data_IF_783575554597
#
_entry.id   IF_783575554597
#
_cell.length_a   1.000
_cell.length_b   1.000
_cell.length_c   1.000
_cell.angle_alpha   90.00
_cell.angle_beta   90.00
_cell.angle_gamma   90.00
#
_symmetry.space_group_name_H-M   'P 1'
#
loop_
_entity.id
_entity.type
_entity.pdbx_description
1 polymer ?
#
# COMPACT_ATOMS: atom_id res chain seq x y z
N UNK A 1 -7.22 35.51 34.35
CA UNK A 1 -7.48 34.11 33.75
C UNK A 1 -9.03 33.72 33.71
N UNK A 2 -9.55 32.76 32.75
CA UNK A 2 -10.33 32.60 32.72
C UNK A 2 -11.02 31.48 33.52
N UNK A 3 -11.75 31.19 34.11
CA UNK A 3 -12.54 30.18 35.05
C UNK A 3 -12.24 28.66 34.42
N UNK A 4 -12.44 28.47 32.83
CA UNK A 4 -11.74 27.35 32.41
C UNK A 4 -10.15 26.82 32.46
N UNK A 5 -9.22 28.00 32.81
CA UNK A 5 -7.95 27.06 33.08
C UNK A 5 -7.82 27.07 34.55
N UNK A 6 -8.57 27.23 35.50
CA UNK A 6 -8.69 26.88 36.89
C UNK A 6 -8.73 25.63 37.10
N UNK A 7 -10.68 25.04 36.71
CA UNK A 7 -10.92 23.71 36.25
C UNK A 7 -9.96 22.47 35.82
N UNK A 8 -8.73 22.91 34.77
CA UNK A 8 -8.26 22.20 34.23
C UNK A 8 -6.83 21.67 35.30
N UNK A 9 -6.67 22.89 35.70
CA UNK A 9 -5.45 22.69 36.91
C UNK A 9 -5.94 21.92 37.91
N UNK A 10 -7.17 22.09 38.71
CA UNK A 10 -7.58 21.01 39.38
C UNK A 10 -7.89 19.83 38.98
N UNK A 11 -7.86 19.66 38.21
CA UNK A 11 -8.00 17.82 37.66
C UNK A 11 -6.70 17.56 37.38
N UNK A 12 -6.03 17.60 36.75
CA UNK A 12 -4.76 17.49 36.83
C UNK A 12 -4.01 17.15 38.60
N UNK A 13 -4.49 17.81 39.25
CA UNK A 13 -3.82 17.47 41.09
C UNK A 13 -4.77 16.73 41.31
N UNK A 14 -5.69 16.17 41.07
CA UNK A 14 -6.39 14.83 41.76
C UNK A 14 -6.19 13.95 41.18
N UNK A 15 -5.51 13.77 39.98
CA UNK A 15 -4.66 12.36 39.17
C UNK A 15 -3.71 11.84 40.12
N UNK A 16 -2.80 12.88 40.22
CA UNK A 16 -1.30 12.67 41.11
C UNK A 16 -1.88 12.13 42.44
N UNK A 17 -2.39 12.57 42.81
CA UNK A 17 -2.99 11.81 44.77
C UNK A 17 -3.13 10.65 44.73
N UNK A 18 -3.64 9.87 43.16
CA UNK A 18 -4.22 8.53 43.20
C UNK A 18 -3.26 7.76 43.22
N UNK A 19 -1.59 7.42 42.99
CA UNK A 19 -0.55 6.61 42.69
C UNK A 19 0.11 6.61 43.98
N UNK A 20 0.05 6.92 44.78
CA UNK A 20 1.08 7.43 46.67
C UNK A 20 0.39 6.09 47.85
N UNK A 21 -0.33 5.76 47.96
CA UNK A 21 -1.92 5.40 48.77
C UNK A 21 -1.73 3.10 48.23
N UNK A 22 -0.68 2.53 47.98
CA UNK A 22 -0.82 1.17 47.98
C UNK A 22 0.77 0.90 48.31
N UNK A 23 1.52 0.22 49.65
CA UNK A 23 1.96 -0.51 49.13
C UNK A 23 2.62 -0.16 51.23
N UNK A 24 1.66 -0.88 52.31
CA UNK A 24 2.47 -0.88 53.35
C UNK A 24 1.34 -2.10 53.62
N UNK A 25 1.87 -3.13 54.14
CA UNK A 25 1.41 -4.31 55.13
C UNK A 25 2.51 -5.16 55.29
N UNK A 26 3.45 -5.09 56.21
CA UNK A 26 4.85 -5.87 57.07
C UNK A 26 3.55 -7.14 57.96
N UNK A 27 4.02 -8.46 58.04
CA UNK A 27 4.48 -9.74 58.64
C UNK A 27 5.51 -10.41 58.56
N UNK A 28 6.74 -10.43 59.16
CA UNK A 28 7.43 -11.62 59.27
C UNK A 28 6.80 -13.04 59.97
N UNK A 29 8.14 -14.14 59.58
CA UNK A 29 8.26 -14.66 60.56
C UNK A 29 9.01 -15.77 59.66
N UNK A 30 9.70 -16.97 60.20
CA UNK A 30 11.23 -16.96 60.25
C UNK A 30 11.69 -18.53 59.33
N UNK A 31 12.80 -18.03 58.65
CA UNK A 31 13.87 -18.80 58.32
C UNK A 31 14.17 -20.05 58.88
N UNK A 32 13.59 -21.54 58.05
CA UNK A 32 14.60 -22.56 58.55
C UNK A 32 15.77 -23.22 57.89
N UNK A 33 16.64 -23.27 57.51
CA UNK A 33 17.51 -24.21 56.87
C UNK A 33 17.47 -25.51 56.61
N UNK A 34 18.38 -25.86 55.91
CA UNK A 34 18.10 -27.44 54.61
C UNK A 34 18.90 -28.50 55.64
N UNK A 35 18.58 -29.38 55.85
CA UNK A 35 19.61 -30.56 55.96
C UNK A 35 20.53 -30.88 54.20
N UNK A 36 21.34 -31.97 54.61
CA UNK A 36 22.43 -32.07 53.70
C UNK A 36 22.20 -33.31 52.75
N UNK A 37 23.09 -33.20 51.98
CA UNK A 37 23.38 -34.26 51.03
C UNK A 37 23.41 -35.54 51.06
N UNK A 38 22.92 -35.97 49.72
CA UNK A 38 22.77 -37.43 49.63
C UNK A 38 23.88 -37.74 48.33
N UNK A 39 24.60 -38.25 47.92
CA UNK A 39 24.98 -38.22 47.09
C UNK A 39 24.79 -39.55 45.77
N UNK A 40 24.21 -39.28 44.65
CA UNK A 40 24.20 -40.11 43.68
C UNK A 40 25.48 -40.49 42.64
N UNK A 41 25.30 -41.20 42.08
CA UNK A 41 26.11 -41.85 40.98
C UNK A 41 26.55 -41.45 39.51
N UNK A 42 27.39 -41.45 38.65
CA UNK A 42 27.19 -40.80 37.59
C UNK A 42 26.25 -41.82 36.42
N UNK A 43 25.53 -40.83 35.93
CA UNK A 43 25.06 -40.90 34.98
C UNK A 43 26.13 -41.09 33.60
N UNK A 44 25.99 -41.94 32.82
CA UNK A 44 26.99 -42.27 31.58
C UNK A 44 26.25 -40.85 30.06
N UNK A 45 27.56 -40.57 29.67
CA UNK A 45 27.15 -39.50 28.29
C UNK A 45 26.59 -40.51 27.43
N UNK A 46 25.24 -40.08 26.84
CA UNK A 46 24.67 -40.22 25.81
C UNK A 46 25.34 -39.00 24.97
N UNK A 47 25.44 -39.97 23.50
CA UNK A 47 26.43 -39.72 22.88
C UNK A 47 25.33 -38.13 21.78
N UNK A 48 25.91 -37.09 21.40
CA UNK A 48 24.75 -36.63 20.51
C UNK A 48 24.21 -36.92 19.42
N UNK A 49 22.92 -37.19 19.64
CA UNK A 49 21.88 -37.74 18.14
C UNK A 49 21.86 -36.99 16.98
N UNK A 50 21.89 -37.30 15.75
CA UNK A 50 22.33 -36.90 14.85
C UNK A 50 21.18 -35.29 14.30
N UNK A 51 21.78 -34.67 14.14
CA UNK A 51 21.33 -33.28 13.58
C UNK A 51 19.96 -33.43 12.78
N UNK A 52 18.76 -33.34 13.27
CA UNK A 52 17.66 -33.31 12.40
C UNK A 52 17.85 -32.50 11.17
N UNK A 53 17.78 -32.97 9.90
CA UNK A 53 17.65 -31.94 8.62
C UNK A 53 16.51 -31.08 9.11
N UNK A 54 16.45 -29.93 8.29
CA UNK A 54 15.36 -28.96 8.71
C UNK A 54 14.33 -29.27 8.03
N UNK A 55 13.19 -29.77 8.97
CA UNK A 55 11.97 -30.36 8.16
C UNK A 55 10.99 -28.83 7.58
N UNK A 56 11.23 -29.48 6.05
CA UNK A 56 10.29 -28.28 5.36
C UNK A 56 8.96 -28.34 5.67
N UNK A 57 8.81 -27.03 6.22
CA UNK A 57 7.30 -26.61 7.02
C UNK A 57 7.02 -26.41 6.22
N UNK A 58 6.14 -28.03 5.25
CA UNK A 58 4.90 -27.86 4.92
C UNK A 58 3.72 -26.68 5.07
N UNK A 59 3.75 -25.79 3.58
CA UNK A 59 2.28 -24.78 4.06
C UNK A 59 1.28 -25.09 4.21
N UNK A 60 1.10 -24.31 5.56
CA UNK A 60 -0.14 -24.85 5.95
C UNK A 60 -1.94 -24.30 5.18
N UNK A 61 -1.94 -25.40 4.52
CA UNK A 61 -3.17 -25.53 3.96
C UNK A 61 -2.76 -25.07 2.48
N UNK A 62 -3.72 -25.89 1.52
CA UNK A 62 -3.37 -25.50 -0.22
C UNK A 62 -4.07 -23.82 -0.36
N UNK A 63 -3.58 -23.14 -0.74
CA UNK A 63 -4.20 -21.92 -1.38
C UNK A 63 -4.52 -20.71 -0.10
N UNK A 64 -3.92 -20.83 0.70
CA UNK A 64 -4.08 -19.88 1.63
C UNK A 64 -2.52 -19.29 1.65
N UNK A 65 -2.22 -18.00 1.44
CA UNK A 65 -0.91 -17.05 2.13
C UNK A 65 -1.36 -16.31 3.49
N UNK A 66 -1.09 -16.23 4.38
CA UNK A 66 -1.33 -15.76 5.61
C UNK A 66 0.20 -14.75 5.86
N UNK A 67 -0.28 -13.11 5.87
CA UNK A 67 1.32 -12.48 6.28
C UNK A 67 0.70 -11.33 7.19
N UNK A 68 1.75 -10.49 8.04
CA UNK A 68 1.24 -9.20 8.60
C UNK A 68 1.66 -7.85 8.07
N UNK A 69 1.01 -6.97 8.77
CA UNK A 69 1.51 -5.68 8.10
C UNK A 69 1.26 -4.72 9.16
N UNK A 70 1.83 -3.26 9.42
CA UNK A 70 2.16 -2.48 10.55
C UNK A 70 0.82 -1.39 10.75
N UNK A 71 0.28 -0.95 9.60
CA UNK A 71 -0.69 -0.49 9.31
C UNK A 71 -1.86 -0.68 9.33
N UNK A 72 -3.09 0.16 9.83
CA UNK A 72 -4.27 0.15 9.56
C UNK A 72 -4.50 0.42 8.40
N UNK A 73 -5.92 0.18 7.90
CA UNK A 73 -6.38 0.19 6.70
C UNK A 73 -7.75 1.63 6.81
N UNK A 74 -8.00 2.74 6.56
CA UNK A 74 -8.88 3.44 6.35
C UNK A 74 -9.63 3.38 5.27
N UNK A 75 -9.47 2.88 3.93
CA UNK A 75 -10.22 3.46 2.90
C UNK A 75 -9.59 2.24 1.99
N UNK A 76 -10.43 1.69 1.36
CA UNK A 76 -10.53 0.99 0.01
C UNK A 76 -11.07 1.69 -0.94
N UNK A 77 -11.22 2.63 -1.50
CA UNK A 77 -11.55 3.91 -2.50
C UNK A 77 -9.90 3.96 -3.35
N UNK A 78 -9.67 3.63 -4.61
CA UNK A 78 -8.33 3.89 -5.05
C UNK A 78 -8.16 5.09 -5.35
N UNK A 79 -9.42 6.30 -4.99
CA UNK A 79 -8.76 8.07 -5.38
C UNK A 79 -9.04 8.39 -4.21
N UNK A 80 -8.65 7.74 -3.02
CA UNK A 80 -8.76 8.33 -1.56
C UNK A 80 -7.47 7.80 -0.57
N UNK A 81 -7.03 6.54 -1.18
CA UNK A 81 -6.01 6.45 -0.41
C UNK A 81 -4.65 7.13 0.10
N UNK A 82 -3.77 6.82 1.03
CA UNK A 82 -2.84 7.38 1.47
C UNK A 82 -1.93 6.60 2.46
N UNK A 83 -1.45 5.59 2.17
CA UNK A 83 -0.95 4.55 2.80
C UNK A 83 -0.99 3.51 1.78
N UNK A 84 0.76 2.92 1.88
CA UNK A 84 1.05 1.61 1.00
C UNK A 84 -0.24 0.41 1.48
N UNK A 85 -0.49 0.20 2.53
CA UNK A 85 -0.95 -0.82 2.69
C UNK A 85 -2.63 -0.75 2.12
N UNK A 86 -3.05 0.30 1.98
CA UNK A 86 -4.54 0.82 1.45
C UNK A 86 -4.02 0.63 -0.09
N UNK A 87 -2.77 1.09 -0.87
CA UNK A 87 -2.55 0.52 -2.03
C UNK A 87 -2.79 -0.58 -2.65
N UNK A 88 -1.99 -1.96 -1.80
CA UNK A 88 -1.71 -3.27 -1.47
C UNK A 88 -3.18 -4.02 -1.87
N UNK A 89 -4.03 -3.36 -0.88
CA UNK A 89 -5.39 -3.88 -0.67
C UNK A 89 -6.42 -4.18 -2.27
N UNK A 90 -5.76 -2.21 -2.70
CA UNK A 90 -6.49 -2.01 -4.09
C UNK A 90 -6.23 -2.85 -4.72
N UNK A 91 -4.79 -2.60 -5.64
CA UNK A 91 -4.08 -3.63 -5.92
C UNK A 91 -4.57 -5.10 -6.70
N UNK A 92 -4.56 -5.98 -5.05
CA UNK A 92 -4.99 -6.93 -5.24
C UNK A 92 -6.31 -7.17 -5.41
N UNK A 93 -7.36 -6.25 -6.13
CA UNK A 93 -8.99 -6.65 -5.70
C UNK A 93 -9.44 -5.74 -6.86
N UNK A 94 -8.55 -4.57 -7.06
CA UNK A 94 -8.39 -3.81 -8.80
C UNK A 94 -7.60 -4.72 -9.78
N UNK A 95 -7.83 -3.90 -11.20
CA UNK A 95 -6.64 -3.96 -11.95
C UNK A 95 -6.97 -2.87 -12.58
N UNK A 96 -5.63 -2.49 -12.98
CA UNK A 96 -5.30 -1.22 -13.79
C UNK A 96 -5.43 -1.72 -14.91
N UNK A 97 -4.88 -0.78 -16.10
CA UNK A 97 -4.79 -0.84 -17.79
C UNK A 97 -3.96 -1.28 -17.97
N UNK A 98 -2.92 -1.19 -17.00
CA UNK A 98 -1.29 -2.06 -16.87
C UNK A 98 -0.44 -2.47 -15.56
N UNK A 99 0.07 -2.99 -15.39
CA UNK A 99 0.42 -3.65 -13.74
C UNK A 99 2.09 -4.23 -14.22
N UNK A 100 2.55 -4.59 -13.09
CA UNK A 100 3.96 -5.19 -13.06
C UNK A 100 4.09 -6.27 -12.69
N UNK A 101 4.48 -7.14 -13.43
CA UNK A 101 4.19 -8.36 -13.10
C UNK A 101 5.96 -9.38 -13.15
N UNK A 102 5.86 -10.05 -12.50
CA UNK A 102 7.64 -10.86 -12.09
C UNK A 102 7.50 -11.25 -13.71
N UNK A 103 8.74 -11.50 -13.94
CA UNK A 103 9.12 -12.34 -15.37
C UNK A 103 9.14 -13.96 -14.83
N UNK A 104 8.95 -14.96 -16.36
CA UNK A 104 8.75 -16.04 -15.42
C UNK A 104 10.23 -16.77 -15.14
N UNK A 105 11.41 -16.10 -15.19
CA UNK A 105 12.71 -16.37 -14.62
C UNK A 105 13.12 -15.39 -13.16
N UNK A 106 11.78 -15.38 -12.73
CA UNK A 106 12.10 -14.23 -11.55
C UNK A 106 13.02 -13.38 -11.43
N UNK A 107 13.66 -12.78 -12.13
CA UNK A 107 14.97 -11.91 -12.93
C UNK A 107 14.42 -11.07 -12.46
N UNK A 108 13.00 -10.21 -12.33
CA UNK A 108 12.60 -9.14 -11.91
C UNK A 108 10.87 -8.57 -11.96
N UNK A 109 10.84 -7.46 -12.72
CA UNK A 109 9.63 -7.71 -12.79
C UNK A 109 9.39 -6.71 -14.39
N UNK A 110 8.54 -6.87 -14.97
CA UNK A 110 7.97 -6.37 -16.38
C UNK A 110 6.91 -5.58 -16.58
N UNK A 111 6.92 -4.23 -16.85
CA UNK A 111 5.67 -3.36 -17.13
C UNK A 111 4.66 -4.20 -18.42
N UNK A 112 3.50 -4.60 -18.14
CA UNK A 112 2.69 -5.25 -19.32
C UNK A 112 1.36 -4.75 -19.33
N UNK A 113 0.37 -5.09 -20.23
CA UNK A 113 -0.76 -4.74 -20.33
C UNK A 113 -1.41 -5.87 -19.17
N UNK A 114 -2.75 -5.28 -18.39
CA UNK A 114 -3.82 -5.91 -17.39
C UNK A 114 -4.96 -6.32 -17.70
N UNK A 115 -5.37 -5.23 -17.87
CA UNK A 115 -7.03 -4.91 -18.66
C UNK A 115 -6.98 -4.24 -19.78
N UNK A 116 -5.74 -3.65 -20.53
CA UNK A 116 -5.57 -3.07 -21.94
C UNK A 116 -5.28 -4.62 -22.70
N UNK A 117 -5.55 -3.96 -24.05
CA UNK A 117 -5.19 -5.33 -25.18
C UNK A 117 -3.89 -4.92 -25.79
N UNK A 118 -2.99 -4.96 -24.91
CA UNK A 118 -1.59 -4.92 -25.87
C UNK A 118 -1.10 -3.32 -25.09
N UNK A 119 -0.33 -2.95 -25.77
CA UNK A 119 0.42 -1.45 -25.27
C UNK A 119 -0.37 -0.33 -26.37
N UNK A 120 0.13 0.74 -25.54
CA UNK A 120 -0.60 1.74 -26.35
C UNK A 120 -0.34 2.18 -27.52
N UNK A 121 -1.28 2.78 -28.13
CA UNK A 121 -0.84 2.94 -29.68
C UNK A 121 -0.78 4.27 -29.83
N UNK A 122 0.02 5.03 -30.47
CA UNK A 122 0.48 6.13 -30.91
C UNK A 122 -0.15 6.71 -32.24
N UNK A 123 -0.97 7.64 -32.02
CA UNK A 123 -1.62 8.52 -32.56
C UNK A 123 -0.97 9.40 -33.56
N UNK A 124 -0.01 10.16 -32.69
CA UNK A 124 0.78 11.49 -33.73
C UNK A 124 2.02 10.70 -33.75
N UNK A 125 2.80 11.94 -34.58
CA UNK A 125 4.01 12.12 -34.87
C UNK A 125 5.16 12.49 -33.59
N UNK A 126 4.50 13.51 -32.75
CA UNK A 126 5.44 14.13 -31.70
C UNK A 126 4.88 13.30 -30.39
N UNK A 127 3.97 12.01 -30.40
CA UNK A 127 3.77 11.77 -28.89
C UNK A 127 3.33 12.11 -27.78
N UNK A 128 2.27 12.59 -28.52
CA UNK A 128 1.29 13.20 -27.19
C UNK A 128 -0.06 12.58 -27.51
N UNK A 129 -0.48 11.86 -28.82
CA UNK A 129 -1.71 11.10 -28.63
C UNK A 129 -1.94 10.35 -28.43
N UNK A 130 -2.80 9.06 -27.95
CA UNK A 130 -2.37 7.50 -27.68
C UNK A 130 -3.79 6.99 -27.13
N UNK A 131 -4.06 5.82 -28.14
CA UNK A 131 -5.29 5.25 -27.44
C UNK A 131 -5.18 4.05 -27.03
N UNK A 132 -5.58 3.48 -25.85
CA UNK A 132 -5.57 2.16 -25.06
C UNK A 132 -6.65 1.73 -25.61
N UNK A 133 -6.63 0.19 -25.94
CA UNK A 133 -7.64 -0.90 -26.29
C UNK A 133 -7.69 -1.22 -25.31
N UNK A 134 -9.49 -1.83 -24.65
CA UNK A 134 -9.63 -2.79 -23.28
C UNK A 134 -9.47 -3.91 -23.60
N UNK A 135 -8.94 -4.66 -23.33
CA UNK A 135 -9.50 -6.46 -23.72
C UNK A 135 -11.17 -6.93 -23.62
N UNK A 136 -11.57 -7.26 -24.56
CA UNK A 136 -12.75 -7.90 -24.57
C UNK A 136 -13.39 -8.66 -23.55
N UNK A 137 -11.78 -9.57 -22.60
CA UNK A 137 -12.12 -10.34 -22.08
C UNK A 137 -12.41 -9.95 -20.64
N UNK A 138 -11.91 -8.92 -20.09
CA UNK A 138 -12.00 -7.82 -19.21
C UNK A 138 -13.38 -7.94 -18.26
N UNK A 139 -13.75 -8.36 -17.10
CA UNK A 139 -14.52 -8.09 -16.06
C UNK A 139 -14.57 -8.03 -14.98
N UNK A 140 -15.64 -7.38 -14.51
CA UNK A 140 -15.81 -7.05 -12.93
C UNK A 140 -16.11 -8.71 -12.43
N UNK A 141 -16.02 -8.49 -10.88
CA UNK A 141 -16.08 -9.68 -10.67
C UNK A 141 -17.34 -10.17 -9.85
N UNK A 142 -18.81 -9.08 -10.59
CA UNK A 142 -20.18 -9.92 -10.89
C UNK A 142 -20.30 -10.03 -11.91
N UNK A 143 -19.57 -10.15 -13.07
CA UNK A 143 -19.44 -10.97 -14.14
C UNK A 143 -19.64 -9.88 -15.60
N UNK A 144 -20.14 -8.50 -15.23
CA UNK A 144 -19.81 -7.28 -16.00
C UNK A 144 -19.21 -7.16 -16.79
N UNK A 145 -18.94 -6.69 -18.06
CA UNK A 145 -17.74 -6.49 -19.10
C UNK A 145 -17.41 -5.24 -18.49
N UNK A 146 -16.13 -4.40 -18.36
CA UNK A 146 -15.18 -3.64 -18.08
C UNK A 146 -15.36 -2.87 -19.52
N UNK A 147 -15.42 -1.99 -19.85
CA UNK A 147 -15.78 -1.07 -20.86
C UNK A 147 -14.83 0.42 -20.53
N UNK A 148 -14.73 1.32 -22.19
CA UNK A 148 -14.46 1.89 -21.60
C UNK A 148 -15.14 3.44 -21.06
N UNK A 149 -16.42 3.27 -20.96
CA UNK A 149 -17.52 4.31 -19.40
C UNK A 149 -16.95 3.92 -18.47
N UNK A 150 -16.51 2.66 -18.18
CA UNK A 150 -15.65 2.62 -16.87
C UNK A 150 -14.38 3.50 -16.49
N UNK A 151 -13.95 3.53 -17.55
CA UNK A 151 -12.28 4.33 -17.08
C UNK A 151 -12.14 5.78 -17.30
N UNK A 152 -13.36 5.93 -18.51
CA UNK A 152 -13.93 7.09 -18.74
C UNK A 152 -14.72 7.69 -17.03
N UNK A 153 -15.79 7.23 -16.73
CA UNK A 153 -15.81 7.63 -15.42
C UNK A 153 -15.36 8.03 -14.26
N UNK A 154 -14.54 6.64 -13.91
CA UNK A 154 -13.44 6.80 -12.78
C UNK A 154 -12.44 7.84 -12.79
N UNK A 155 -11.69 7.76 -14.13
CA UNK A 155 -10.87 8.90 -14.50
C UNK A 155 -12.12 10.54 -14.01
N UNK A 156 -12.72 11.27 -14.42
CA UNK A 156 -13.72 11.76 -13.95
C UNK A 156 -13.63 11.78 -12.68
N UNK A 157 -14.11 11.12 -12.19
CA UNK A 157 -14.86 11.03 -10.16
C UNK A 157 -13.03 11.44 -9.41
N UNK A 158 -11.77 10.55 -10.54
CA UNK A 158 -10.88 10.80 -10.20
C UNK A 158 -10.29 12.36 -9.48
N UNK A 159 -10.53 13.12 -10.37
CA UNK A 159 -10.39 14.76 -11.23
C UNK A 159 -11.07 15.40 -11.09
N UNK A 160 -13.04 14.69 -10.19
CA UNK A 160 -13.56 16.13 -10.33
C UNK A 160 -13.63 17.08 -8.68
N UNK A 161 -13.37 18.21 -9.38
CA UNK A 161 -13.07 19.29 -8.52
C UNK A 161 -13.61 19.36 -7.19
N UNK A 162 -14.72 19.07 -7.20
CA UNK A 162 -16.12 18.87 -5.91
C UNK A 162 -15.49 17.88 -5.10
N UNK A 163 -15.38 16.59 -5.62
CA UNK A 163 -14.95 15.34 -4.51
C UNK A 163 -13.50 16.23 -4.34
N UNK A 164 -12.45 16.25 -4.69
CA UNK A 164 -10.88 17.19 -4.83
C UNK A 164 -10.61 15.46 -3.88
N UNK A 165 -10.61 14.24 -4.58
CA UNK A 165 -10.25 13.22 -4.30
C UNK A 165 -8.29 13.35 -4.26
N UNK A 166 -7.95 12.42 -3.21
CA UNK A 166 -6.51 12.88 -2.75
C UNK A 166 -5.47 12.05 -3.57
N UNK A 167 -6.17 11.46 -4.97
CA UNK A 167 -5.00 11.05 -5.63
C UNK A 167 -5.06 11.89 -7.25
N UNK A 168 -6.10 12.88 -7.35
CA UNK A 168 -6.51 13.19 -8.14
C UNK A 168 -4.94 14.48 -8.67
N UNK A 169 -4.70 15.03 -7.64
CA UNK A 169 -3.33 15.56 -7.84
C UNK A 169 -2.56 14.86 -8.67
N UNK A 170 -1.76 13.69 -8.14
CA UNK A 170 -0.95 13.13 -8.66
C UNK A 170 -1.26 12.42 -9.99
N UNK A 171 -2.62 12.22 -10.40
CA UNK A 171 -3.14 11.76 -11.56
C UNK A 171 -3.11 13.01 -12.23
N UNK A 172 -3.20 14.18 -12.24
CA UNK A 172 -3.16 15.16 -13.10
C UNK A 172 -1.48 16.01 -13.26
N UNK A 173 -0.93 15.84 -12.53
CA UNK A 173 0.28 16.60 -12.56
C UNK A 173 1.73 15.45 -12.63
N UNK A 174 1.84 14.56 -11.90
CA UNK A 174 3.10 14.06 -11.75
C UNK A 174 4.22 13.48 -12.66
N UNK A 175 3.18 12.61 -13.64
CA UNK A 175 3.75 11.88 -14.84
C UNK A 175 3.24 11.85 -16.11
N UNK A 176 2.61 11.77 -16.69
CA UNK A 176 1.88 11.48 -18.10
C UNK A 176 1.55 13.39 -18.56
N UNK A 177 0.68 13.89 -17.65
CA UNK A 177 0.59 15.63 -17.64
C UNK A 177 -0.63 15.30 -19.02
N UNK A 178 -1.15 14.68 -18.51
CA UNK A 178 -2.95 14.86 -19.16
C UNK A 178 -3.16 16.05 -19.47
N UNK A 179 -3.40 16.91 -21.00
CA UNK A 179 -3.78 17.96 -21.46
C UNK A 179 -5.10 18.97 -20.73
N UNK A 180 -4.81 19.81 -20.01
CA UNK A 180 -6.06 20.04 -18.94
C UNK A 180 -6.59 19.26 -17.41
N UNK A 181 -5.95 18.34 -17.77
CA UNK A 181 -6.39 17.71 -16.05
C UNK A 181 -5.66 18.62 -15.07
N UNK A 182 -4.93 19.32 -14.97
CA UNK A 182 -4.61 19.92 -13.80
C UNK A 182 -5.37 21.23 -13.51
N UNK A 183 -5.46 21.55 -14.51
CA UNK A 183 -6.55 23.11 -14.74
C UNK A 183 -7.64 22.37 -14.42
N UNK A 184 -8.18 21.80 -14.79
CA UNK A 184 -9.58 21.17 -14.22
C UNK A 184 -9.74 20.65 -13.43
N UNK A 185 -9.22 19.88 -12.37
CA UNK A 185 -9.10 19.21 -11.11
C UNK A 185 -8.74 20.57 -10.22
N UNK A 186 -7.98 21.85 -10.47
CA UNK A 186 -7.51 22.54 -8.99
C UNK A 186 -8.27 23.72 -9.88
N UNK A 187 -9.23 23.70 -11.07
CA UNK A 187 -10.56 25.10 -11.15
C UNK A 187 -9.79 26.27 -11.71
N UNK A 188 -8.76 26.05 -12.02
CA UNK A 188 -7.43 27.08 -12.53
C UNK A 188 -7.75 27.29 -14.21
N UNK A 189 -7.46 28.80 -14.52
CA UNK A 189 -7.65 29.21 -15.53
C UNK A 189 -6.38 28.25 -16.33
N UNK A 190 -7.08 28.39 -18.08
CA UNK A 190 -6.25 27.10 -18.66
C UNK A 190 -6.06 27.75 -19.92
N UNK A 191 -5.72 28.67 -20.87
CA UNK A 191 -6.13 29.60 -22.50
C UNK A 191 -6.67 30.53 -21.73
N UNK A 192 -7.38 31.28 -20.87
CA UNK A 192 -8.02 32.07 -20.71
C UNK A 192 -9.59 31.92 -20.10
N UNK A 193 -9.67 30.61 -19.78
CA UNK A 193 -11.05 29.68 -19.16
C UNK A 193 -10.67 28.32 -18.36
N UNK A 194 -11.45 28.44 -17.25
CA UNK A 194 -11.25 26.98 -16.48
C UNK A 194 -11.99 25.86 -17.20
N UNK A 195 -10.90 24.48 -17.82
CA UNK A 195 -11.71 23.96 -18.42
C UNK A 195 -12.86 23.15 -18.02
N UNK A 196 -13.75 22.92 -19.10
CA UNK A 196 -14.45 21.66 -18.84
C UNK A 196 -14.19 20.44 -18.45
N UNK A 197 -14.57 19.32 -18.60
CA UNK A 197 -14.32 17.42 -18.51
C UNK A 197 -13.98 17.96 -19.74
N UNK A 198 -14.83 17.96 -20.93
CA UNK A 198 -14.78 18.01 -22.14
C UNK A 198 -13.91 18.45 -22.62
N UNK A 199 -12.65 18.97 -22.18
CA UNK A 199 -11.88 19.74 -22.53
C UNK A 199 -10.39 19.06 -22.56
N UNK A 200 -10.65 18.22 -21.16
CA UNK A 200 -9.73 17.29 -20.32
C UNK A 200 -9.15 16.18 -22.01
N UNK A 201 -7.83 16.19 -21.82
CA UNK A 201 -7.05 15.12 -22.82
C UNK A 201 -7.27 13.47 -22.24
N UNK A 202 -8.96 13.54 -22.28
CA UNK A 202 -9.23 11.85 -22.16
C UNK A 202 -10.70 11.92 -22.88
N UNK A 203 -10.68 10.75 -23.24
CA UNK A 203 -11.78 10.68 -24.70
C UNK A 203 -11.87 9.37 -24.95
N UNK A 204 -13.54 8.77 -24.74
CA UNK A 204 -14.03 7.58 -25.71
C UNK A 204 -14.01 7.68 -26.77
N UNK A 205 -13.31 6.74 -27.76
CA UNK A 205 -13.31 6.47 -28.96
C UNK A 205 -14.40 5.37 -29.28
N UNK A 206 -14.77 4.53 -28.97
CA UNK A 206 -15.36 3.45 -28.57
C UNK A 206 -16.13 2.90 -27.92
N UNK A 207 -16.61 1.85 -27.61
CA UNK A 207 -16.87 0.92 -26.15
C UNK A 207 -15.38 0.43 -25.64
N UNK A 208 -14.38 0.04 -26.54
CA UNK A 208 -13.27 -0.31 -25.73
C UNK A 208 -12.20 0.06 -25.81
N UNK A 209 -12.25 1.48 -26.30
CA UNK A 209 -11.13 2.52 -26.57
C UNK A 209 -10.56 3.29 -26.00
N UNK A 210 -10.01 3.85 -25.45
CA UNK A 210 -9.58 5.71 -24.89
C UNK A 210 -8.47 6.10 -25.75
N UNK A 211 -9.19 7.24 -25.74
CA UNK A 211 -7.84 7.73 -25.91
C UNK A 211 -7.38 9.19 -25.17
N UNK A 212 -5.92 9.22 -24.94
CA UNK A 212 -5.59 10.32 -23.95
C UNK A 212 -4.33 11.14 -24.63
N UNK A 213 -4.43 12.82 -24.26
CA UNK A 213 -3.84 13.95 -24.83
C UNK A 213 -2.68 14.12 -24.03
N UNK A 214 -1.35 14.26 -24.07
CA UNK A 214 -0.65 14.90 -23.20
C UNK A 214 -0.06 15.68 -23.60
N UNK A 215 -0.19 17.31 -22.89
CA UNK A 215 0.72 18.33 -23.08
C UNK A 215 2.19 18.01 -23.59
N UNK A 216 2.92 17.31 -23.30
CA UNK A 216 4.31 16.93 -23.70
C UNK A 216 4.24 15.67 -24.04
N UNK A 217 5.43 15.51 -25.27
CA UNK A 217 5.55 14.25 -25.79
C UNK A 217 5.87 13.32 -24.53
N UNK A 218 5.42 11.62 -24.74
CA UNK A 218 5.44 10.66 -24.11
C UNK A 218 5.71 9.68 -25.28
N UNK A 219 7.07 8.13 -24.35
CA UNK A 219 6.80 7.44 -24.89
C UNK A 219 5.71 5.98 -24.13
N UNK A 220 5.71 5.03 -24.72
CA UNK A 220 4.64 4.07 -24.63
C UNK A 220 4.87 3.50 -23.04
N UNK A 221 6.45 3.27 -22.65
CA UNK A 221 6.71 2.96 -21.25
C UNK A 221 6.08 3.93 -20.27
N UNK A 222 6.35 5.38 -20.49
CA UNK A 222 5.47 6.38 -19.85
C UNK A 222 4.17 6.37 -19.49
N UNK A 223 3.50 5.93 -21.04
CA UNK A 223 2.14 5.85 -20.90
C UNK A 223 1.55 4.90 -19.64
N UNK A 224 1.98 3.67 -20.13
CA UNK A 224 2.40 2.15 -19.11
C UNK A 224 2.07 2.47 -18.08
N UNK A 225 3.31 2.98 -17.36
CA UNK A 225 3.38 2.87 -16.34
C UNK A 225 2.70 4.00 -15.69
N UNK A 226 2.19 5.32 -16.23
CA UNK A 226 1.20 6.08 -15.36
C UNK A 226 -0.07 5.44 -15.18
N UNK A 227 -0.88 4.52 -16.29
CA UNK A 227 -1.59 3.78 -15.91
C UNK A 227 -1.85 2.54 -15.27
N UNK A 228 -0.57 2.11 -14.42
CA UNK A 228 -0.57 1.28 -13.95
C UNK A 228 -0.74 1.31 -12.40
N UNK A 229 -0.48 2.17 -12.06
CA UNK A 229 -0.98 2.74 -10.33
C UNK A 229 -2.37 2.28 -9.95
N UNK A 230 -2.54 2.05 -8.61
CA UNK A 230 -4.04 1.64 -7.57
C UNK A 230 -4.54 2.69 -7.86
N UNK A 231 -4.12 3.85 -8.14
CA UNK A 231 -5.48 5.35 -8.47
C UNK A 231 -5.89 4.87 -9.69
N UNK A 232 -5.15 4.38 -10.79
CA UNK A 232 -6.49 4.17 -11.88
C UNK A 232 -6.89 3.04 -11.84
N UNK A 233 -7.27 2.22 -10.77
CA UNK A 233 -8.23 1.12 -11.12
C UNK A 233 -9.28 1.46 -10.95
N UNK A 234 -10.32 1.00 -12.25
CA UNK A 234 -11.78 1.69 -12.54
C UNK A 234 -12.83 1.79 -10.92
N UNK A 235 -13.60 2.18 -11.06
CA UNK A 235 -14.94 2.19 -9.53
C UNK A 235 -15.79 2.19 -10.78
N UNK A 236 -16.67 0.82 -9.70
CA UNK A 236 -17.95 0.82 -10.59
C UNK A 236 -18.75 1.61 -10.43
N UNK A 237 -19.53 2.57 -11.22
CA UNK A 237 -20.37 3.49 -11.25
C UNK A 237 -21.43 3.45 -10.93
N UNK A 238 -22.58 2.31 -11.14
CA UNK A 238 -23.71 2.25 -9.80
C UNK A 238 -23.64 2.50 -8.83
N UNK A 239 -22.07 1.69 -8.16
CA UNK A 239 -22.19 1.92 -6.88
C UNK A 239 -22.11 2.87 -6.14
N UNK A 240 -20.78 2.98 -6.87
CA UNK A 240 -19.80 4.64 -6.84
C UNK A 240 -21.48 5.83 -6.40
N UNK A 241 -22.01 6.28 -7.46
CA UNK A 241 -22.85 6.68 -7.66
C UNK A 241 -24.28 6.72 -6.55
N UNK A 242 -24.52 5.44 -6.29
CA UNK A 242 -25.41 4.98 -5.37
C UNK A 242 -25.04 5.18 -3.93
N UNK A 243 -23.76 5.30 -3.56
CA UNK A 243 -22.95 6.19 -2.28
C UNK A 243 -22.58 7.47 -2.15
N UNK A 244 -23.16 7.86 -3.11
CA UNK A 244 -22.59 9.45 -3.01
C UNK A 244 -23.69 10.12 -2.34
N UNK A 245 -23.30 11.29 -2.01
CA UNK A 245 -24.17 12.37 -1.17
C UNK A 245 -24.28 13.31 -2.12
N UNK A 246 -25.63 13.83 -1.82
CA UNK A 246 -26.62 14.62 -2.56
C UNK A 246 -25.93 15.93 -3.37
N UNK A 247 -24.68 16.63 -2.71
CA UNK A 247 -24.06 17.76 -2.93
C UNK A 247 -22.71 17.22 -4.29
N UNK A 248 -22.88 15.88 -4.30
CA UNK A 248 -21.70 15.39 -4.84
C UNK A 248 -20.42 16.02 -4.56
N UNK A 249 -20.39 15.83 -3.20
CA UNK A 249 -18.48 16.28 -2.68
C UNK A 249 -18.03 15.26 -1.58
N UNK A 250 -18.81 14.42 -1.57
CA UNK A 250 -18.59 12.84 -0.91
C UNK A 250 -19.00 11.63 -1.71
N UNK A 251 -18.38 10.53 -1.01
CA UNK A 251 -18.91 9.27 -1.26
C UNK A 251 -18.23 8.16 0.25
N UNK A 252 -18.81 7.09 -0.17
CA UNK A 252 -18.86 6.03 0.91
C UNK A 252 -18.57 5.09 0.45
N UNK A 253 -17.83 5.24 -1.18
CA UNK A 253 -17.71 3.90 -1.68
C UNK A 253 -15.88 3.55 -0.80
N UNK A 254 -15.96 2.36 -0.41
CA UNK A 254 -14.33 1.50 -0.29
C UNK A 254 -14.36 1.88 1.01
N UNK A 255 -15.43 2.42 2.05
CA UNK A 255 -15.08 2.71 3.52
C UNK A 255 -15.59 0.93 3.79
N UNK A 256 -16.58 0.12 3.17
CA UNK A 256 -16.50 -1.41 3.61
C UNK A 256 -16.17 -2.40 2.19
N UNK A 257 -16.21 -3.25 2.62
CA UNK A 257 -15.51 -4.43 1.53
C UNK A 257 -17.69 -4.91 0.73
N UNK A 258 -18.34 -4.38 1.50
CA UNK A 258 -19.58 -4.20 1.06
C UNK A 258 -20.38 -3.43 -0.22
N UNK A 259 -19.48 -2.04 -0.01
CA UNK A 259 -19.52 -0.85 -0.93
C UNK A 259 -18.28 -0.79 -1.86
N UNK A 260 -17.81 -2.14 -2.43
CA UNK A 260 -16.82 -2.27 -3.68
C UNK A 260 -17.17 -3.23 -4.10
N UNK A 261 -17.02 -3.16 -6.04
CA UNK A 261 -16.96 -4.27 -6.88
C UNK A 261 -15.65 -3.86 -7.16
N UNK A 262 -14.88 -5.04 -7.36
CA UNK A 262 -13.51 -5.74 -7.63
C UNK A 262 -12.90 -6.07 -8.99
N UNK A 263 -12.55 -5.82 -9.63
CA UNK A 263 -11.90 -6.18 -11.06
C UNK A 263 -10.84 -6.98 -11.47
N UNK A 264 -9.78 -7.13 -9.82
CA UNK A 264 -8.70 -7.63 -9.87
C UNK A 264 -8.09 -9.10 -9.77
N UNK A 265 -7.30 -9.72 -9.01
CA UNK A 265 -7.26 -11.04 -9.44
C UNK A 265 -7.94 -11.76 -7.62
N UNK A 266 -8.54 -10.88 -6.57
CA UNK A 266 -8.97 -10.78 -6.00
C UNK A 266 -10.24 -10.13 -5.56
N UNK A 267 -11.11 -11.00 -4.38
CA UNK A 267 -12.36 -9.77 -4.08
C UNK A 267 -11.65 -10.24 -2.32
N UNK A 268 -12.76 -8.48 -1.99
CA UNK A 268 -12.77 -9.00 -0.48
C UNK A 268 -13.44 -10.20 0.01
N UNK A 269 -12.97 -10.56 1.24
CA UNK A 269 -13.85 -11.70 1.76
C UNK A 269 -14.05 -11.30 3.26
N UNK A 270 -13.50 -10.84 4.04
CA UNK A 270 -14.05 -10.52 5.84
C UNK A 270 -12.96 -9.36 6.18
N UNK A 271 -13.45 -8.20 6.40
CA UNK A 271 -12.80 -7.29 7.03
C UNK A 271 -13.06 -6.73 8.93
N UNK A 272 -12.41 -7.10 9.68
CA UNK A 272 -12.06 -6.85 11.08
C UNK A 272 -11.47 -5.79 11.27
N UNK A 273 -11.84 -4.68 11.39
CA UNK A 273 -10.87 -2.87 11.70
C UNK A 273 -9.89 -3.49 12.76
N UNK A 274 -8.83 -2.86 12.30
CA UNK A 274 -7.54 -2.41 12.80
C UNK A 274 -7.10 -4.15 13.36
N UNK A 275 -7.42 -5.52 13.15
CA UNK A 275 -7.33 -6.94 13.37
C UNK A 275 -6.89 -7.28 12.13
N UNK A 276 -7.48 -7.64 10.86
CA UNK A 276 -7.66 -8.38 9.78
C UNK A 276 -7.98 -8.22 8.61
N UNK A 277 -7.87 -8.29 7.47
CA UNK A 277 -8.54 -8.17 5.83
C UNK A 277 -8.16 -9.62 5.22
N UNK A 278 -9.21 -10.00 4.92
CA UNK A 278 -9.27 -11.37 3.72
C UNK A 278 -9.71 -11.39 2.72
N UNK A 279 -9.40 -12.10 1.81
CA UNK A 279 -9.43 -11.76 0.26
C UNK A 279 -9.63 -13.23 -0.55
N UNK A 280 -10.59 -13.67 -1.02
CA UNK A 280 -10.34 -14.84 -2.02
C UNK A 280 -10.16 -14.39 -3.21
N UNK A 281 -9.59 -15.82 -4.25
CA UNK A 281 -9.71 -15.54 -5.28
C UNK A 281 -10.82 -15.04 -6.38
N UNK A 282 -10.21 -14.45 -7.42
CA UNK A 282 -11.55 -13.88 -8.25
C UNK A 282 -12.05 -14.77 -9.65
N UNK A 283 -12.77 -15.38 -9.74
CA UNK A 283 -12.83 -16.66 -11.33
C UNK A 283 -12.74 -15.51 -12.21
N UNK A 284 -13.40 -14.08 -12.12
CA UNK A 284 -13.65 -13.57 -13.40
C UNK A 284 -12.57 -12.58 -13.88
N UNK A 285 -11.60 -12.73 -12.77
CA UNK A 285 -9.96 -12.19 -13.45
C UNK A 285 -9.28 -12.22 -15.07
N UNK A 286 -9.47 -11.75 -15.52
CA UNK A 286 -8.86 -11.94 -16.90
C UNK A 286 -7.82 -12.60 -16.65
N UNK A 287 -6.58 -12.83 -16.16
CA UNK A 287 -4.97 -13.85 -15.63
C UNK A 287 -5.43 -14.52 -14.49
N UNK A 288 -6.38 -14.89 -14.31
CA UNK A 288 -6.91 -15.61 -12.95
C UNK A 288 -6.11 -17.26 -13.13
N UNK A 289 -5.48 -17.92 -14.44
CA UNK A 289 -4.33 -18.23 -14.50
C UNK A 289 -3.12 -18.36 -13.83
N UNK A 290 -2.92 -17.68 -13.80
CA UNK A 290 -1.68 -16.65 -13.22
C UNK A 290 -1.49 -16.62 -11.44
N UNK A 291 -2.78 -17.10 -11.12
CA UNK A 291 -3.00 -16.98 -9.24
C UNK A 291 -3.62 -18.38 -8.90
N UNK A 292 -2.41 -18.99 -8.14
CA UNK A 292 -2.41 -19.95 -7.64
C UNK A 292 -2.80 -20.12 -6.16
N UNK A 293 -2.57 -18.95 -5.68
CA UNK A 293 -3.15 -18.57 -3.85
C UNK A 293 -4.75 -18.80 -4.12
N UNK A 294 -5.51 -19.12 -3.48
CA UNK A 294 -6.76 -19.55 -3.42
C UNK A 294 -7.60 -17.97 -2.34
N UNK A 295 -6.72 -17.66 -0.93
CA UNK A 295 -6.67 -16.93 0.10
C UNK A 295 -6.13 -16.21 -0.16
N UNK A 296 -6.07 -15.06 0.50
CA UNK A 296 -5.30 -13.97 1.12
C UNK A 296 -5.71 -13.62 2.39
N UNK A 297 -4.85 -13.70 3.81
CA UNK A 297 -5.33 -12.93 4.70
C UNK A 297 -3.87 -11.79 5.48
N UNK A 298 -4.37 -10.84 5.22
CA UNK A 298 -3.58 -9.87 5.62
C UNK A 298 -4.01 -9.32 7.29
N UNK A 299 -3.15 -9.80 8.49
CA UNK A 299 -3.13 -9.84 9.43
C UNK A 299 -2.83 -8.11 10.07
N UNK A 300 -3.20 -7.30 10.85
CA UNK A 300 -2.72 -6.25 11.13
C UNK A 300 -1.79 -6.32 12.90
N UNK A 301 -0.55 -6.14 12.79
CA UNK A 301 0.35 -6.51 14.07
C UNK A 301 1.26 -5.08 13.87
N UNK A 302 1.22 -4.63 14.55
CA UNK A 302 2.08 -3.31 14.43
C UNK A 302 4.09 -3.16 14.98
N UNK A 303 3.86 -4.49 16.07
CA UNK A 303 4.97 -4.80 15.90
C UNK A 303 5.84 -6.04 15.78
N UNK A 304 6.62 -5.90 14.80
CA UNK A 304 7.88 -6.05 13.99
C UNK A 304 8.26 -7.32 14.77
N UNK A 305 9.19 -7.52 15.89
CA UNK A 305 9.19 -8.26 16.40
C UNK A 305 7.97 -9.85 16.55
N UNK A 306 6.98 -9.42 17.14
CA UNK A 306 5.45 -10.20 17.12
C UNK A 306 5.18 -10.47 15.81
N UNK A 307 5.30 -10.32 14.63
CA UNK A 307 5.37 -10.91 13.05
C UNK A 307 6.25 -11.64 13.23
N UNK A 308 8.10 -11.88 13.73
CA UNK A 308 8.70 -12.43 13.15
C UNK A 308 8.27 -13.79 14.01
N UNK A 309 8.00 -13.38 15.37
CA UNK A 309 7.90 -14.70 16.18
C UNK A 309 6.63 -15.55 15.36
N UNK A 310 5.38 -15.37 15.14
CA UNK A 310 4.62 -15.42 14.83
C UNK A 310 5.13 -16.44 13.28
N UNK A 311 5.63 -16.24 12.52
CA UNK A 311 6.21 -16.31 11.53
C UNK A 311 7.22 -17.90 11.82
N UNK A 312 7.73 -17.92 12.83
CA UNK A 312 8.83 -18.81 13.75
C UNK A 312 7.66 -19.70 14.17
N UNK A 313 6.33 -19.45 14.42
CA UNK A 313 5.62 -20.62 15.50
C UNK A 313 4.73 -20.44 13.95
N UNK A 314 5.22 -20.94 12.69
CA UNK A 314 4.33 -21.50 11.63
C UNK A 314 2.52 -20.85 11.67
N UNK A 315 2.29 -19.52 11.91
CA UNK A 315 1.05 -18.55 12.18
C UNK A 315 1.20 -17.53 10.22
N UNK A 316 2.54 -17.28 10.58
CA UNK A 316 2.80 -16.64 9.14
C UNK A 316 3.55 -17.32 8.22
N UNK A 317 2.88 -17.54 6.75
CA UNK A 317 3.47 -17.68 5.63
C UNK A 317 5.15 -16.80 5.60
N UNK A 318 4.81 -15.17 5.71
CA UNK A 318 5.75 -14.70 4.80
C UNK A 318 5.76 -13.17 5.67
N UNK A 319 7.06 -12.46 5.91
CA UNK A 319 7.70 -12.09 7.05
C UNK A 319 8.40 -10.81 6.56
N UNK A 320 8.21 -9.23 6.83
CA UNK A 320 9.71 -8.53 6.72
C UNK A 320 10.19 -8.14 7.61
N UNK A 321 11.64 -8.51 7.11
CA UNK A 321 12.87 -8.48 7.92
C UNK A 321 13.14 -6.81 7.61
N UNK A 322 13.35 -6.17 9.36
CA UNK A 322 14.08 -5.44 9.31
C UNK A 322 15.39 -5.30 9.38
N UNK A 323 15.85 -3.94 9.51
CA UNK A 323 17.73 -4.17 9.40
C UNK A 323 17.98 -4.96 10.65
N UNK A 324 17.87 -4.91 11.74
CA UNK A 324 18.36 -5.78 12.99
C UNK A 324 18.10 -6.76 13.03
N UNK A 325 16.56 -7.23 12.44
CA UNK A 325 16.20 -8.58 12.44
C UNK A 325 16.96 -9.72 11.70
N UNK A 326 17.64 -8.75 10.26
CA UNK A 326 18.25 -9.44 9.29
C UNK A 326 19.44 -10.20 9.35
N UNK A 327 20.16 -9.64 10.10
CA UNK A 327 21.46 -10.07 11.09
C UNK A 327 21.86 -11.04 11.37
N UNK A 328 20.49 -11.92 12.10
CA UNK A 328 20.40 -13.03 12.69
C UNK A 328 19.92 -13.83 11.27
N UNK A 329 19.34 -13.61 10.01
CA UNK A 329 18.55 -14.44 9.53
C UNK A 329 19.54 -14.13 7.93
N UNK A 330 20.41 -13.58 8.23
CA UNK A 330 21.47 -13.29 6.82
C UNK A 330 21.77 -14.26 5.84
N UNK A 331 22.04 -15.42 6.53
CA UNK A 331 22.52 -16.46 5.76
C UNK A 331 21.27 -17.84 5.70
N UNK A 332 19.96 -17.07 6.74
CA UNK A 332 19.18 -18.09 6.32
C UNK A 332 18.46 -18.65 5.02
N UNK A 333 18.30 -19.87 4.60
CA UNK A 333 17.79 -20.20 3.23
C UNK A 333 15.89 -19.43 2.50
N UNK A 334 15.84 -18.67 3.56
CA UNK A 334 13.97 -19.17 3.60
C UNK A 334 14.21 -17.37 3.59
N UNK A 335 14.99 -16.53 3.21
CA UNK A 335 15.55 -15.44 3.19
C UNK A 335 15.38 -14.93 1.59
N UNK A 336 14.08 -14.52 0.71
CA UNK A 336 14.41 -14.02 -0.27
C UNK A 336 14.89 -12.49 -0.14
N UNK A 337 15.34 -12.07 -1.81
CA UNK A 337 15.35 -10.50 -1.99
C UNK A 337 15.13 -9.97 -2.87
N UNK A 338 14.35 -9.06 -2.95
CA UNK A 338 13.86 -8.13 -4.05
C UNK A 338 14.03 -6.87 -4.27
N UNK A 339 14.36 -6.93 -5.64
CA UNK A 339 14.61 -5.36 -6.05
C UNK A 339 14.10 -4.16 -5.40
N UNK A 340 14.18 -3.56 -4.78
CA UNK A 340 13.78 -1.91 -4.36
C UNK A 340 13.26 -1.27 -5.75
N UNK A 341 12.35 -0.69 -5.93
CA UNK A 341 12.45 0.48 -6.85
C UNK A 341 12.58 1.59 -6.35
N UNK A 342 12.38 1.87 -4.86
CA UNK A 342 12.38 2.85 -4.15
C UNK A 342 13.36 3.79 -3.94
N UNK A 343 13.28 5.15 -3.73
CA UNK A 343 14.16 5.86 -3.67
C UNK A 343 14.00 6.47 -2.04
N UNK A 344 14.92 6.37 -1.23
CA UNK A 344 14.76 6.82 0.38
C UNK A 344 15.08 8.39 0.04
N UNK A 345 14.55 9.45 0.55
CA UNK A 345 15.16 10.99 0.41
C UNK A 345 14.06 12.00 1.71
N UNK A 346 14.87 12.46 2.20
CA UNK A 346 14.46 13.36 2.91
C UNK A 346 13.67 14.94 2.17
N UNK A 347 12.81 15.38 2.49
CA UNK A 347 12.08 16.62 1.67
C UNK A 347 12.52 17.58 2.35
N UNK A 348 12.66 18.44 2.16
CA UNK A 348 12.91 20.03 3.06
C UNK A 348 11.71 21.20 2.53
N UNK A 349 11.01 21.62 3.44
CA UNK A 349 9.49 22.53 3.30
C UNK A 349 10.55 24.13 3.05
N UNK A 350 10.67 24.21 1.83
CA UNK A 350 11.68 24.86 1.38
C UNK A 350 10.70 26.71 1.73
N UNK A 351 9.47 26.40 1.87
CA UNK A 351 8.23 27.85 1.85
C UNK A 351 7.92 27.64 3.89
N UNK A 352 9.01 27.23 4.52
CA UNK A 352 8.45 27.24 5.84
C UNK A 352 9.17 28.57 6.23
N UNK A 353 8.22 29.15 6.68
CA UNK A 353 8.14 30.53 7.19
C UNK A 353 8.98 30.99 8.52
N UNK A 354 9.00 29.60 9.44
CA UNK A 354 9.31 29.58 10.87
C UNK A 354 10.85 29.24 10.69
N UNK A 355 11.28 29.11 9.12
CA UNK A 355 12.69 28.00 8.72
C UNK A 355 13.54 28.93 8.05
N UNK A 356 13.29 30.41 7.95
CA UNK A 356 14.26 30.81 6.06
C UNK A 356 15.15 30.53 5.68
N UNK A 357 16.15 29.70 6.70
CA UNK A 357 17.06 29.10 5.99
C UNK A 357 17.03 27.62 5.18
N UNK A 358 16.05 27.58 5.13
CA UNK A 358 15.75 26.00 4.55
C UNK A 358 15.41 26.42 3.04
N UNK A 359 14.89 27.84 2.72
CA UNK A 359 14.94 28.28 1.01
C UNK A 359 15.98 28.53 0.78
N UNK A 360 17.08 28.93 1.44
CA UNK A 360 18.41 28.96 0.53
C UNK A 360 19.09 27.29 0.22
N UNK A 361 19.13 27.91 -1.15
CA UNK A 361 19.91 26.60 -2.17
C UNK A 361 21.05 26.40 -1.54
N UNK A 362 22.45 27.13 -1.43
CA UNK A 362 23.47 26.77 -0.73
C UNK A 362 23.36 25.98 0.96
N UNK A 363 22.07 25.97 1.39
CA UNK A 363 21.98 25.73 2.84
C UNK A 363 21.70 23.85 2.72
N UNK A 364 20.56 23.84 1.86
CA UNK A 364 20.26 22.84 0.81
C UNK A 364 20.96 21.97 0.30
N UNK A 365 22.21 22.86 -0.61
CA UNK A 365 23.85 21.77 -0.82
C UNK A 365 24.33 21.57 0.17
N UNK A 366 24.43 21.62 1.24
CA UNK A 366 25.67 21.89 2.36
C UNK A 366 24.73 20.38 3.23
N UNK A 367 23.51 20.71 3.28
CA UNK A 367 22.88 19.72 3.80
C UNK A 367 22.68 18.18 3.02
N UNK A 368 22.83 18.50 1.76
CA UNK A 368 22.48 17.10 0.61
C UNK A 368 24.24 16.55 0.74
N UNK A 369 25.36 17.32 1.30
CA UNK A 369 26.50 16.86 0.84
C UNK A 369 27.23 16.55 2.32
N UNK A 370 26.02 16.88 3.58
CA UNK A 370 26.60 16.18 4.95
C UNK A 370 25.63 14.86 5.05
N UNK A 371 25.05 14.32 4.20
CA UNK A 371 24.83 12.84 4.65
C UNK A 371 25.28 12.27 3.78
N UNK A 372 26.00 10.74 5.21
CA UNK A 372 26.58 10.01 5.21
C UNK A 372 26.18 8.98 4.35
N UNK A 373 26.05 8.58 3.21
CA UNK A 373 24.73 7.58 2.54
C UNK A 373 25.04 6.37 2.57
N UNK A 374 27.28 6.28 2.23
CA UNK A 374 27.55 5.14 3.11
C UNK A 374 27.18 4.57 3.81
N UNK A 375 27.10 4.98 4.97
CA UNK A 375 26.84 4.52 5.98
C UNK A 375 25.09 4.26 6.47
N UNK A 376 24.47 4.60 6.04
CA UNK A 376 22.79 4.49 5.96
C UNK A 376 23.19 3.71 5.11
N UNK A 377 23.56 3.58 3.78
CA UNK A 377 23.21 2.15 3.02
C UNK A 377 23.93 1.18 3.45
N UNK A 378 24.70 0.93 4.23
CA UNK A 378 25.50 -0.22 5.42
C UNK A 378 23.72 -0.55 6.62
N UNK A 379 23.23 0.29 6.77
CA UNK A 379 21.64 -0.19 7.72
C UNK A 379 21.17 -0.91 6.89
N UNK A 380 21.49 -1.15 5.74
CA UNK A 380 20.25 -1.79 4.90
C UNK A 380 20.60 -3.08 4.60
N UNK A 381 19.72 -3.93 4.62
CA UNK A 381 20.32 -5.47 3.71
C UNK A 381 20.70 -5.20 2.23
N UNK A 382 21.49 -6.33 1.89
CA UNK A 382 21.55 -5.85 0.09
C UNK A 382 21.97 -7.74 0.26
N UNK A 383 21.38 -8.04 -0.99
CA UNK A 383 22.03 -9.43 -1.59
C UNK A 383 23.60 -9.47 -1.28
N UNK A 384 24.40 -10.64 -1.14
CA UNK A 384 25.48 -10.83 -1.50
C UNK A 384 26.03 -10.92 -3.18
#
# INVERSE_FOLDING_TARGET
MSTKRLFSLILAVAMLAAIVAGCTNQNGAPISSPPAEETAAPVQSEQPTQSEEPQQVSATGKGTLTFARTESIATLNPHMYTSDIESCCIEYTGAALYGYFYNDDKSGVSLRACIADGEPIKMNDNGTVWQIKISPDARWANGEAITADDFMYSFKMLLDPKLVNGRGGAFAEDYIKILNAKAYYTQTEAEGAVPTWEDVGIKKVDDMTIEITTSIAQDATEVMSHLAYAWTVPVYEEMYESLMNSDRTATTYGTDIDKVVCSGAFTYNAWERDAEISFKKNPEYIKQDMIQIEKLVMKIIPDRGTQLQMFEAGELDYVELNSSQFKDYEEDPRVLYSPSIYVKYMPVNVNNPDNPILSDVNFRKALFLAVDRESIAKLHPRPR
#
